data_IF_288003663664
#
_entry.id   IF_288003663664
#
_cell.length_a   1.000
_cell.length_b   1.000
_cell.length_c   1.000
_cell.angle_alpha   90.00
_cell.angle_beta   90.00
_cell.angle_gamma   90.00
#
_symmetry.space_group_name_H-M   'P 1'
#
loop_
_entity.id
_entity.type
_entity.pdbx_description
1 polymer ?
#
# COMPACT_ATOMS: atom_id res chain seq x y z
N UNK A 1 17.60 -7.02 1.99
CA UNK A 1 16.87 -7.22 0.79
C UNK A 1 15.66 -8.15 1.03
N UNK A 2 14.58 -6.93 1.18
CA UNK A 2 13.02 -7.22 1.37
C UNK A 2 12.60 -7.81 -0.31
N UNK A 3 12.33 -8.65 0.03
CA UNK A 3 11.65 -9.19 -1.21
C UNK A 3 9.96 -9.11 -1.12
N UNK A 4 8.91 -9.06 -2.11
CA UNK A 4 7.73 -8.64 -1.74
C UNK A 4 7.18 -9.93 -1.32
N UNK A 5 6.36 -10.62 -0.63
CA UNK A 5 5.70 -11.56 0.06
C UNK A 5 5.10 -12.62 -1.11
N UNK A 6 6.11 -13.91 -0.57
CA UNK A 6 5.62 -14.65 -1.88
C UNK A 6 4.21 -15.49 -1.60
N UNK A 7 3.04 -16.11 -2.01
CA UNK A 7 1.74 -15.97 -2.40
C UNK A 7 2.59 -17.74 -1.97
N UNK A 8 2.08 -18.51 -1.07
CA UNK A 8 2.33 -19.84 -0.58
C UNK A 8 0.85 -20.22 0.01
N UNK A 9 0.30 -21.52 -1.01
CA UNK A 9 -1.07 -22.20 -0.89
C UNK A 9 -1.13 -22.97 0.21
N UNK A 10 -0.07 -24.06 0.94
CA UNK A 10 -0.09 -24.72 1.96
C UNK A 10 0.47 -24.59 3.06
N UNK A 11 0.63 -22.85 3.04
CA UNK A 11 1.06 -22.26 4.37
C UNK A 11 -0.30 -21.11 4.35
N UNK A 12 -1.45 -20.91 3.82
CA UNK A 12 -2.41 -19.76 3.99
C UNK A 12 -1.15 -18.96 4.64
N UNK A 13 -0.83 -17.46 3.79
CA UNK A 13 -0.35 -16.68 4.47
C UNK A 13 -0.84 -16.68 5.68
N UNK A 14 -0.45 -17.15 7.12
CA UNK A 14 -0.43 -16.24 8.26
C UNK A 14 0.48 -14.74 8.37
N UNK A 15 -0.88 -14.23 7.94
CA UNK A 15 -0.31 -12.44 7.73
C UNK A 15 0.25 -12.10 8.64
N UNK A 16 0.20 -12.28 9.95
CA UNK A 16 0.83 -12.49 11.43
C UNK A 16 -0.07 -11.80 11.83
N UNK A 17 0.34 -11.16 12.87
CA UNK A 17 -0.70 -10.10 13.82
C UNK A 17 -0.94 -8.98 12.60
N UNK A 18 -1.93 -7.82 12.81
CA UNK A 18 -2.11 -6.28 12.16
C UNK A 18 -1.35 -5.79 11.85
N UNK A 19 0.06 -5.97 12.99
CA UNK A 19 1.37 -5.53 13.11
C UNK A 19 1.95 -5.56 12.10
N UNK A 20 1.80 -7.02 11.54
CA UNK A 20 2.62 -7.26 10.68
C UNK A 20 2.65 -7.03 8.83
N UNK A 21 1.01 -7.15 9.14
CA UNK A 21 0.75 -6.59 8.12
C UNK A 21 0.88 -4.78 7.60
N UNK A 22 0.89 -4.43 8.96
CA UNK A 22 1.41 -2.94 8.89
C UNK A 22 2.84 -2.80 8.62
N UNK A 23 4.01 -3.39 9.13
CA UNK A 23 5.49 -3.56 8.78
C UNK A 23 5.31 -4.42 7.29
N UNK A 24 4.64 -5.29 6.86
CA UNK A 24 4.82 -5.32 5.03
C UNK A 24 4.72 -4.30 4.15
N UNK A 25 3.48 -3.70 4.58
CA UNK A 25 3.14 -2.23 3.53
C UNK A 25 4.05 -1.32 3.85
N UNK A 26 4.98 -0.99 4.82
CA UNK A 26 5.98 0.06 5.16
C UNK A 26 6.87 -0.56 4.47
N UNK A 27 7.44 -1.27 4.11
CA UNK A 27 8.19 -2.07 3.88
C UNK A 27 8.13 -2.14 2.19
N UNK A 28 7.00 -2.66 1.71
CA UNK A 28 6.35 -2.14 0.20
C UNK A 28 6.74 -0.75 -0.42
N UNK A 29 6.10 -0.12 0.17
CA UNK A 29 6.54 1.31 0.04
C UNK A 29 7.81 1.56 -0.43
N UNK A 30 8.68 1.49 0.56
CA UNK A 30 10.07 1.81 0.41
C UNK A 30 10.72 1.47 -0.54
N UNK A 31 10.74 0.05 -1.07
CA UNK A 31 11.03 -0.71 -2.45
C UNK A 31 10.02 -0.04 -3.05
N UNK A 32 8.81 0.10 -3.18
CA UNK A 32 7.95 0.99 -4.09
C UNK A 32 9.14 2.49 -4.28
N UNK A 33 9.18 3.36 -3.56
CA UNK A 33 10.06 4.68 -3.39
C UNK A 33 11.81 4.66 -4.44
N UNK A 34 12.81 3.05 -3.62
CA UNK A 34 13.49 2.96 -4.51
C UNK A 34 13.90 2.68 -5.44
N UNK A 35 12.50 1.82 -6.31
CA UNK A 35 12.52 1.24 -7.41
C UNK A 35 11.75 2.23 -8.56
N UNK A 36 10.85 3.03 -8.30
CA UNK A 36 10.58 4.21 -8.67
C UNK A 36 11.33 5.32 -8.94
N UNK A 37 12.20 5.71 -7.88
CA UNK A 37 12.57 6.73 -7.85
C UNK A 37 12.14 8.13 -7.67
N UNK A 38 12.43 9.58 -8.08
CA UNK A 38 11.69 10.42 -8.04
C UNK A 38 11.05 10.75 -9.39
N UNK A 39 10.40 9.70 -10.15
CA UNK A 39 10.08 9.94 -11.38
C UNK A 39 8.03 9.57 -10.43
N UNK A 40 7.69 10.55 -11.28
CA UNK A 40 5.94 9.88 -10.76
C UNK A 40 5.59 9.59 -11.80
N UNK A 41 5.10 7.86 -11.16
CA UNK A 41 4.03 7.16 -12.34
C UNK A 41 3.23 7.72 -13.43
N UNK A 42 3.68 7.29 -14.34
CA UNK A 42 2.78 7.56 -15.55
C UNK A 42 1.51 6.92 -16.01
N UNK A 43 0.71 7.38 -16.83
CA UNK A 43 -0.73 6.45 -16.68
C UNK A 43 0.00 5.01 -17.53
N UNK A 44 0.91 5.62 -18.44
CA UNK A 44 1.40 4.44 -19.44
C UNK A 44 2.22 3.44 -18.55
N UNK A 45 3.05 3.46 -17.91
CA UNK A 45 2.86 2.56 -16.78
C UNK A 45 2.35 1.51 -15.54
N UNK A 46 0.95 2.13 -15.86
CA UNK A 46 0.11 1.18 -15.08
C UNK A 46 -0.91 0.35 -15.83
N UNK A 47 -1.53 -0.89 -15.69
CA UNK A 47 -2.33 -1.33 -16.05
C UNK A 47 -3.69 -0.84 -15.83
N UNK A 48 -3.69 0.26 -16.86
CA UNK A 48 -5.72 1.05 -16.94
C UNK A 48 -6.68 0.15 -17.38
N UNK A 49 -6.52 -0.91 -17.83
CA UNK A 49 -7.35 -1.47 -18.56
C UNK A 49 -8.43 -2.64 -17.66
N UNK A 50 -9.37 -2.44 -17.25
CA UNK A 50 -9.70 -3.72 -16.76
C UNK A 50 -9.82 -5.14 -17.16
N UNK A 51 -10.01 -5.09 -18.25
CA UNK A 51 -9.41 -6.50 -18.75
C UNK A 51 -8.42 -7.61 -18.79
N UNK A 52 -7.17 -6.25 -17.93
CA UNK A 52 -5.71 -7.16 -18.45
C UNK A 52 -5.82 -7.75 -16.91
N UNK A 53 -6.49 -6.56 -15.76
CA UNK A 53 -6.69 -7.18 -14.84
C UNK A 53 -7.41 -8.72 -14.83
N UNK A 54 -8.50 -9.05 -15.17
CA UNK A 54 -9.29 -10.14 -15.96
C UNK A 54 -8.31 -11.47 -16.53
N UNK A 55 -7.50 -10.87 -16.87
CA UNK A 55 -6.65 -11.94 -17.54
C UNK A 55 -6.03 -12.06 -17.51
N UNK A 56 -4.97 -11.31 -16.53
CA UNK A 56 -3.99 -11.73 -15.43
C UNK A 56 -4.81 -12.69 -14.11
N UNK A 57 -5.85 -12.58 -13.91
CA UNK A 57 -6.07 -13.25 -13.00
C UNK A 57 -6.55 -14.74 -13.22
N UNK A 58 -7.60 -14.75 -14.43
CA UNK A 58 -7.89 -16.41 -15.21
C UNK A 58 -6.59 -16.60 -15.46
N UNK A 59 -5.35 -15.78 -15.96
CA UNK A 59 -4.14 -17.15 -16.50
C UNK A 59 -3.26 -17.27 -15.69
N UNK A 60 -3.34 -16.76 -13.80
CA UNK A 60 -3.05 -17.20 -12.50
C UNK A 60 -3.60 -18.38 -12.18
N UNK A 61 -5.02 -18.87 -12.14
CA UNK A 61 -6.02 -19.93 -12.11
C UNK A 61 -5.92 -21.07 -12.90
N UNK A 62 -5.73 -20.78 -14.54
CA UNK A 62 -5.55 -21.59 -15.15
C UNK A 62 -4.24 -22.02 -15.03
N UNK A 63 -3.00 -21.40 -14.93
CA UNK A 63 -1.79 -22.14 -15.01
C UNK A 63 -1.62 -22.62 -13.43
N UNK A 64 -2.37 -22.55 -12.54
CA UNK A 64 -2.03 -23.24 -11.25
C UNK A 64 -3.04 -24.68 -11.32
N UNK A 65 -4.49 -24.58 -12.00
CA UNK A 65 -5.00 -25.90 -12.20
C UNK A 65 -3.92 -26.64 -12.89
N UNK A 66 -3.20 -26.05 -14.33
CA UNK A 66 -2.99 -26.93 -15.11
C UNK A 66 -1.36 -27.69 -14.37
N UNK A 67 -1.13 -27.51 -13.67
CA UNK A 67 0.57 -27.02 -12.66
C UNK A 67 -0.24 -28.39 -12.20
N UNK A 68 -1.59 -28.31 -11.05
CA UNK A 68 -2.08 -29.18 -10.27
C UNK A 68 -1.71 -30.48 -10.96
N UNK A 69 -2.62 -30.62 -12.18
CA UNK A 69 -3.44 -31.53 -13.35
C UNK A 69 -1.84 -32.60 -13.53
N UNK A 70 -1.03 -32.08 -14.47
CA UNK A 70 0.44 -32.77 -14.39
C UNK A 70 0.76 -32.83 -13.18
N UNK A 71 1.12 -31.99 -12.13
CA UNK A 71 1.67 -32.62 -10.97
C UNK A 71 0.72 -34.33 -10.33
N UNK A 72 -0.30 -34.54 -10.30
CA UNK A 72 -1.64 -35.19 -10.50
C UNK A 72 -1.16 -36.55 -11.43
N UNK A 73 -0.93 -36.24 -12.67
CA UNK A 73 -0.34 -37.31 -13.69
C UNK A 73 0.96 -37.94 -13.67
N UNK A 74 2.46 -37.00 -13.17
CA UNK A 74 3.77 -37.52 -12.65
C UNK A 74 3.25 -38.35 -11.61
N UNK A 75 2.60 -37.93 -10.61
CA UNK A 75 2.11 -39.10 -9.22
C UNK A 75 1.48 -40.23 -9.93
N UNK A 76 0.67 -40.06 -10.33
CA UNK A 76 0.47 -41.73 -10.70
C UNK A 76 1.09 -42.93 -11.82
N UNK A 77 1.77 -42.17 -12.82
CA UNK A 77 2.73 -42.42 -13.26
C UNK A 77 4.12 -43.16 -12.16
N UNK A 78 4.47 -42.50 -11.40
CA UNK A 78 5.55 -42.52 -10.20
C UNK A 78 5.01 -43.78 -9.47
N UNK A 79 3.82 -44.29 -9.48
CA UNK A 79 3.05 -45.06 -8.88
C UNK A 79 2.83 -46.40 -9.33
N UNK A 80 3.04 -46.36 -10.57
CA UNK A 80 3.20 -47.41 -11.44
C UNK A 80 1.89 -48.12 -11.93
N UNK A 81 0.49 -47.17 -11.25
CA UNK A 81 -0.79 -46.96 -12.01
C UNK A 81 -1.48 -47.62 -13.08
N UNK A 82 -0.44 -46.82 -14.19
CA UNK A 82 -0.94 -46.83 -15.44
C UNK A 82 -0.25 -47.69 -16.52
N UNK A 83 -0.96 -48.82 -16.30
CA UNK A 83 -0.93 -49.80 -17.96
C UNK A 83 0.41 -50.41 -17.99
N UNK A 84 1.30 -50.84 -17.53
CA UNK A 84 2.15 -51.94 -18.23
C UNK A 84 2.67 -51.99 -19.52
N UNK A 85 2.43 -51.43 -20.45
CA UNK A 85 2.62 -51.76 -21.43
C UNK A 85 3.97 -50.13 -22.47
N UNK A 86 3.65 -49.01 -21.79
CA UNK A 86 5.52 -48.09 -22.08
C UNK A 86 5.43 -47.62 -21.15
N UNK A 87 6.82 -48.12 -20.63
CA UNK A 87 8.02 -47.21 -19.74
C UNK A 87 8.48 -46.53 -20.12
N UNK A 88 7.46 -45.05 -19.77
CA UNK A 88 8.24 -43.54 -19.68
C UNK A 88 9.62 -43.41 -19.01
N UNK A 89 10.40 -42.66 -19.62
CA UNK A 89 11.67 -42.92 -19.07
C UNK A 89 11.59 -42.03 -18.06
N UNK A 90 12.42 -42.28 -16.78
CA UNK A 90 12.59 -41.57 -15.85
C UNK A 90 12.87 -40.14 -15.80
N UNK A 91 14.15 -40.03 -16.88
CA UNK A 91 13.74 -38.58 -17.37
C UNK A 91 12.73 -37.73 -18.35
N UNK A 92 11.31 -38.40 -18.73
CA UNK A 92 10.86 -38.10 -19.11
C UNK A 92 10.01 -37.33 -18.19
N UNK A 93 9.82 -38.12 -16.72
CA UNK A 93 9.02 -37.77 -15.52
C UNK A 93 9.64 -36.40 -15.20
N UNK A 94 11.26 -36.13 -14.70
CA UNK A 94 12.01 -35.58 -14.45
C UNK A 94 11.25 -34.25 -14.87
N UNK A 95 11.70 -33.96 -16.15
CA UNK A 95 11.37 -32.81 -17.04
C UNK A 95 9.85 -32.67 -16.93
N UNK A 96 8.79 -33.27 -16.79
CA UNK A 96 7.39 -32.89 -16.80
C UNK A 96 7.53 -32.66 -15.53
N UNK A 97 7.82 -33.20 -14.01
CA UNK A 97 8.07 -32.58 -13.22
C UNK A 97 8.61 -31.08 -12.44
N UNK A 98 9.63 -30.17 -13.89
CA UNK A 98 10.33 -29.77 -13.79
C UNK A 98 9.61 -28.45 -14.56
N UNK A 99 8.54 -28.83 -15.76
CA UNK A 99 7.68 -28.10 -16.65
C UNK A 99 6.54 -27.65 -15.00
N UNK A 100 5.91 -28.73 -14.61
CA UNK A 100 5.07 -28.47 -13.37
C UNK A 100 5.42 -27.62 -12.53
N UNK A 101 6.54 -27.32 -12.49
CA UNK A 101 7.03 -26.34 -11.56
C UNK A 101 7.35 -25.19 -12.10
N UNK A 102 7.50 -24.88 -13.02
CA UNK A 102 7.50 -23.46 -13.43
C UNK A 102 6.25 -22.82 -14.13
N UNK A 103 4.82 -23.57 -14.39
CA UNK A 103 3.77 -23.16 -14.52
C UNK A 103 3.07 -22.80 -13.08
N UNK A 104 3.60 -23.90 -12.41
CA UNK A 104 2.88 -23.07 -10.54
C UNK A 104 3.85 -21.59 -10.44
N UNK A 105 4.79 -21.66 -10.53
CA UNK A 105 5.77 -20.10 -10.68
C UNK A 105 4.85 -19.20 -11.25
N UNK A 106 5.27 -19.93 -12.96
CA UNK A 106 4.09 -18.32 -13.52
C UNK A 106 3.14 -18.33 -12.84
N UNK A 107 2.00 -19.04 -12.73
CA UNK A 107 1.10 -18.83 -11.89
C UNK A 107 0.98 -17.85 -10.51
N UNK A 108 1.98 -17.94 -9.67
CA UNK A 108 2.45 -17.35 -8.86
C UNK A 108 3.27 -16.10 -9.18
N UNK A 109 3.59 -15.84 -10.19
CA UNK A 109 4.20 -14.29 -10.28
C UNK A 109 2.91 -13.90 -11.02
N UNK A 110 2.53 -14.31 -11.64
CA UNK A 110 0.57 -13.65 -12.35
C UNK A 110 0.14 -12.69 -10.86
N UNK A 111 0.33 -13.41 -9.68
CA UNK A 111 -0.83 -13.39 -8.32
C UNK A 111 0.34 -12.16 -8.02
N UNK A 112 1.43 -12.19 -7.55
CA UNK A 112 2.54 -11.11 -7.55
C UNK A 112 2.35 -9.92 -8.36
N UNK A 113 2.22 -9.61 -9.66
CA UNK A 113 2.12 -8.73 -10.52
C UNK A 113 0.38 -8.24 -10.17
N UNK A 114 -0.39 -9.22 -9.93
CA UNK A 114 -1.99 -8.33 -10.06
C UNK A 114 -1.73 -7.65 -8.25
N UNK A 115 -0.95 -8.00 -7.18
CA UNK A 115 -0.91 -7.53 -5.68
C UNK A 115 0.41 -6.38 -5.75
N UNK A 116 1.15 -6.21 -6.74
CA UNK A 116 1.95 -5.15 -7.34
C UNK A 116 1.15 -3.61 -7.95
N UNK A 117 0.43 -4.58 -8.78
CA UNK A 117 -0.15 -3.33 -9.58
C UNK A 117 -1.20 -2.72 -8.64
N UNK A 118 -2.15 -3.24 -7.98
CA UNK A 118 -3.14 -2.75 -7.08
C UNK A 118 -2.09 -1.23 -6.16
N UNK A 119 -0.92 -1.70 -5.66
CA UNK A 119 -0.26 -1.09 -5.35
C UNK A 119 0.37 0.54 -5.71
N UNK A 120 0.92 0.13 -7.01
CA UNK A 120 1.09 1.41 -8.27
C UNK A 120 0.10 2.11 -8.64
N UNK A 121 -1.43 1.53 -8.57
CA UNK A 121 -2.38 2.36 -8.43
C UNK A 121 -2.55 2.95 -7.37
N UNK A 122 -2.44 2.80 -6.04
CA UNK A 122 -2.81 4.36 -5.35
C UNK A 122 -1.89 5.01 -5.20
N UNK A 123 -0.04 4.75 -5.38
CA UNK A 123 0.45 5.71 -5.57
C UNK A 123 0.09 6.70 -6.99
N UNK A 124 -0.11 6.13 -7.61
CA UNK A 124 -0.26 6.79 -9.12
C UNK A 124 -1.37 7.93 -8.59
N UNK A 125 -2.71 7.18 -8.67
CA UNK A 125 -3.69 8.27 -8.04
C UNK A 125 -3.61 9.40 -6.91
N UNK A 126 -2.65 8.79 -5.89
CA UNK A 126 -2.56 9.93 -4.93
C UNK A 126 -1.41 11.03 -5.23
N UNK A 127 -0.34 10.49 -6.24
CA UNK A 127 0.35 11.54 -6.48
C UNK A 127 0.14 12.82 -7.13
N UNK A 128 -1.43 13.05 -8.09
CA UNK A 128 -1.51 14.10 -8.41
C UNK A 128 -1.65 15.32 -7.20
N UNK A 129 -2.32 14.23 -6.11
CA UNK A 129 -2.52 15.73 -4.67
C UNK A 129 -1.24 16.10 -4.64
N UNK A 130 -0.19 15.19 -4.42
CA UNK A 130 1.15 16.10 -3.93
C UNK A 130 1.97 16.46 -4.71
N UNK A 131 2.02 16.02 -6.04
CA UNK A 131 3.10 16.60 -7.15
C UNK A 131 1.83 17.00 -8.43
N UNK A 132 1.03 17.23 -8.35
CA UNK A 132 -0.07 17.98 -9.23
C UNK A 132 0.04 19.99 -9.45
N UNK A 133 -0.04 20.24 -10.51
CA UNK A 133 -0.27 22.07 -11.10
C UNK A 133 -1.37 22.30 -9.82
N UNK A 134 -2.25 21.74 -8.93
CA UNK A 134 -2.60 21.89 -8.20
C UNK A 134 -2.16 21.95 -6.53
N UNK A 135 -0.81 21.36 -6.33
CA UNK A 135 -0.41 20.81 -5.00
C UNK A 135 -0.14 21.65 -3.61
N UNK A 136 0.36 23.04 -4.07
CA UNK A 136 1.09 23.78 -3.59
C UNK A 136 -0.43 24.74 -2.67
N UNK A 137 -1.27 24.72 -3.51
CA UNK A 137 -2.54 25.80 -2.78
C UNK A 137 -3.58 24.69 -2.45
N UNK A 138 -3.87 23.86 -2.77
CA UNK A 138 -5.26 22.45 -2.37
C UNK A 138 -5.28 22.80 -1.17
N UNK A 139 -4.71 22.53 0.11
CA UNK A 139 -4.55 22.69 1.29
C UNK A 139 -4.27 24.25 1.98
N UNK A 140 -3.96 25.46 1.12
CA UNK A 140 -4.08 26.50 1.94
C UNK A 140 -5.51 27.40 0.75
N UNK A 141 -5.95 27.46 1.85
CA UNK A 141 -7.52 28.41 1.01
C UNK A 141 -8.21 27.69 0.59
N UNK A 142 -9.51 28.48 0.28
CA UNK A 142 -10.56 28.40 -0.22
C UNK A 142 -11.81 27.88 0.81
N UNK A 143 -13.08 28.22 -0.31
CA UNK A 143 -14.48 27.92 1.15
C UNK A 143 -14.43 26.18 1.46
N UNK A 144 -15.07 26.20 2.72
CA UNK A 144 -14.89 24.82 3.46
C UNK A 144 -16.02 23.91 2.64
N UNK A 145 -15.16 23.41 1.20
CA UNK A 145 -15.28 22.14 0.62
C UNK A 145 -15.96 21.07 1.08
N UNK A 146 -16.78 20.73 1.30
CA UNK A 146 -17.29 19.44 2.15
C UNK A 146 -17.24 18.51 1.15
N UNK A 147 -16.78 18.09 0.01
CA UNK A 147 -16.66 17.26 -1.38
C UNK A 147 -15.06 16.58 -0.84
N UNK A 148 -14.71 15.43 -1.30
CA UNK A 148 -13.64 14.70 -1.18
C UNK A 148 -12.84 14.88 -2.30
N UNK A 149 -11.60 15.02 -2.44
CA UNK A 149 -10.66 15.57 -3.70
C UNK A 149 -10.90 14.23 -4.84
N UNK A 150 -11.25 14.91 -6.09
CA UNK A 150 -11.33 13.56 -7.15
C UNK A 150 -10.87 12.42 -6.87
N UNK A 151 -9.43 13.01 -7.04
CA UNK A 151 -8.09 12.15 -6.87
C UNK A 151 -8.70 10.85 -6.32
N UNK A 152 -9.01 10.65 -5.18
CA UNK A 152 -9.51 10.45 -3.94
C UNK A 152 -10.55 9.10 -4.40
N UNK A 153 -11.40 9.89 -5.16
CA UNK A 153 -12.86 9.35 -5.56
C UNK A 153 -12.48 8.10 -7.03
N UNK A 154 -11.65 8.94 -7.74
CA UNK A 154 -10.89 7.77 -8.41
C UNK A 154 -9.99 6.87 -8.23
N UNK A 155 -9.15 6.82 -7.31
CA UNK A 155 -8.40 5.81 -6.69
C UNK A 155 -9.82 4.69 -5.54
N UNK A 156 -10.90 5.01 -5.20
CA UNK A 156 -11.83 4.17 -4.57
C UNK A 156 -12.29 3.08 -5.52
N UNK A 157 -13.23 4.12 -6.49
CA UNK A 157 -13.90 3.40 -7.87
C UNK A 157 -12.64 2.39 -8.43
N UNK A 158 -11.39 2.58 -8.74
CA UNK A 158 -10.41 2.14 -9.46
C UNK A 158 -10.28 0.69 -8.34
N UNK A 159 -10.38 0.88 -7.31
CA UNK A 159 -9.74 -0.43 -6.70
C UNK A 159 -11.30 -1.21 -6.22
N UNK A 160 -12.49 -0.78 -6.34
CA UNK A 160 -13.42 -1.74 -6.12
C UNK A 160 -13.90 -2.08 -7.68
N UNK A 161 -13.47 -1.56 -8.40
CA UNK A 161 -13.72 -1.97 -10.04
C UNK A 161 -12.80 -3.07 -10.01
N UNK A 162 -11.67 -2.97 -9.70
CA UNK A 162 -10.15 -4.22 -9.94
C UNK A 162 -11.28 -5.38 -8.88
N UNK A 163 -11.44 -5.19 -7.54
CA UNK A 163 -11.75 -6.34 -6.69
C UNK A 163 -12.60 -6.88 -7.44
N UNK A 164 -13.75 -6.17 -7.56
CA UNK A 164 -15.02 -7.25 -8.66
C UNK A 164 -14.69 -7.81 -9.52
N UNK A 165 -13.65 -7.63 -10.41
CA UNK A 165 -12.94 -8.47 -11.45
C UNK A 165 -12.89 -9.85 -10.72
N UNK A 166 -11.39 -9.20 -10.12
CA UNK A 166 -10.62 -9.82 -9.36
C UNK A 166 -11.01 -11.28 -8.81
N UNK A 167 -12.07 -10.64 -7.31
CA UNK A 167 -12.46 -11.75 -6.54
C UNK A 167 -13.55 -13.03 -6.78
N UNK A 168 -14.24 -12.72 -7.62
CA UNK A 168 -14.91 -13.76 -8.15
C UNK A 168 -14.06 -15.07 -8.91
N UNK A 169 -12.87 -14.58 -9.25
CA UNK A 169 -12.03 -15.45 -10.38
C UNK A 169 -10.83 -16.05 -9.57
N UNK A 170 -10.58 -15.45 -8.48
CA UNK A 170 -9.53 -16.09 -7.44
C UNK A 170 -9.68 -16.71 -6.16
N UNK A 171 -11.30 -16.16 -5.92
CA UNK A 171 -11.88 -16.74 -4.62
C UNK A 171 -10.89 -15.96 -3.21
N UNK A 172 -11.53 -15.83 -2.38
CA UNK A 172 -11.87 -14.98 -1.45
C UNK A 172 -9.99 -14.85 -0.73
N UNK A 173 -8.96 -16.34 -0.73
CA UNK A 173 -7.99 -16.24 0.16
C UNK A 173 -6.73 -15.45 -0.90
N UNK A 174 -7.22 -15.64 -2.40
CA UNK A 174 -5.81 -15.01 -3.34
C UNK A 174 -6.49 -13.77 -3.27
N UNK A 175 -7.60 -13.29 -3.66
CA UNK A 175 -8.25 -11.91 -3.82
C UNK A 175 -7.34 -11.11 -2.13
N UNK A 176 -7.89 -11.36 -1.36
CA UNK A 176 -7.10 -11.12 0.30
C UNK A 176 -6.18 -10.96 0.12
N UNK A 177 -5.08 -11.88 -0.43
CA UNK A 177 -3.32 -11.53 -0.63
C UNK A 177 -3.55 -10.32 -1.31
N UNK A 178 -3.85 -10.36 -2.80
CA UNK A 178 -3.57 -9.24 -3.85
C UNK A 178 -4.15 -7.69 -2.79
N UNK A 179 -4.75 -7.43 -2.41
CA UNK A 179 -5.71 -6.28 -1.17
C UNK A 179 -5.09 -5.83 -0.08
N UNK A 180 -4.94 -7.26 0.61
CA UNK A 180 -4.36 -6.80 1.70
C UNK A 180 -3.28 -5.70 2.28
N UNK A 181 -3.58 -4.83 3.46
CA UNK A 181 -2.16 -4.23 3.66
C UNK A 181 -2.53 -2.64 2.38
N UNK A 182 -3.42 -2.85 1.80
CA UNK A 182 -3.65 -1.79 0.64
C UNK A 182 -3.85 -0.34 1.81
N UNK A 183 -5.07 -0.38 2.93
CA UNK A 183 -5.33 0.71 3.74
C UNK A 183 -4.07 1.41 4.37
N UNK A 184 -2.79 0.25 5.13
CA UNK A 184 -1.71 0.45 5.50
C UNK A 184 -0.61 1.50 4.86
N UNK A 185 -0.36 0.97 3.66
CA UNK A 185 -0.08 1.58 2.43
C UNK A 185 -0.43 3.06 2.30
N UNK A 186 -1.81 3.10 1.48
CA UNK A 186 -2.32 4.59 1.60
C UNK A 186 -2.04 5.27 2.77
N UNK A 187 -2.48 5.11 4.29
CA UNK A 187 -2.08 5.60 5.32
C UNK A 187 -0.79 6.07 5.09
N UNK A 188 0.61 5.45 5.25
CA UNK A 188 2.05 5.72 5.01
C UNK A 188 2.36 6.63 3.90
N UNK A 189 1.67 6.31 2.95
CA UNK A 189 1.62 7.15 1.75
C UNK A 189 1.42 8.73 1.79
N UNK A 190 -0.19 8.95 2.70
CA UNK A 190 -0.84 9.60 3.15
C UNK A 190 0.27 10.63 4.39
N UNK A 191 0.74 9.98 5.19
CA UNK A 191 2.01 10.57 6.58
C UNK A 191 3.00 11.08 5.58
N UNK A 192 3.85 9.85 4.49
CA UNK A 192 5.02 10.55 4.42
C UNK A 192 4.96 11.86 3.59
N UNK A 193 4.11 12.22 2.45
CA UNK A 193 3.42 12.72 1.04
C UNK A 193 3.47 14.02 2.03
N UNK A 194 3.25 14.43 3.30
CA UNK A 194 3.22 15.69 4.27
C UNK A 194 4.90 16.64 3.93
N UNK A 195 5.36 16.15 3.54
CA UNK A 195 6.96 16.74 3.19
C UNK A 195 6.86 17.74 2.32
N UNK A 196 5.82 17.57 1.15
CA UNK A 196 5.70 17.95 -0.14
C UNK A 196 4.99 19.14 0.06
N UNK A 197 3.92 19.00 0.86
CA UNK A 197 2.84 20.14 1.43
C UNK A 197 3.85 21.38 1.56
N UNK A 198 3.21 22.45 0.18
CA UNK A 198 4.12 23.99 0.93
C UNK A 198 3.42 24.42 2.14
N UNK A 199 2.25 24.42 2.04
CA UNK A 199 1.07 25.14 3.39
C UNK A 199 -0.07 24.52 3.68
N UNK A 200 -0.51 24.49 4.73
CA UNK A 200 -1.81 23.97 5.48
C UNK A 200 -2.43 24.77 6.13
N UNK A 201 -3.81 25.02 5.86
CA UNK A 201 -4.50 25.40 6.95
C UNK A 201 -5.39 24.69 7.31
N UNK A 202 -6.73 25.03 8.90
CA UNK A 202 -7.58 24.06 9.35
C UNK A 202 -8.51 23.40 8.43
N UNK A 203 -8.88 24.36 7.00
CA UNK A 203 -9.48 23.50 6.33
C UNK A 203 -8.87 22.53 5.54
N UNK A 204 -7.15 22.68 5.03
CA UNK A 204 -6.86 22.28 4.54
C UNK A 204 -6.49 20.81 5.43
N UNK A 205 -6.42 20.66 6.80
CA UNK A 205 -6.85 19.41 7.07
C UNK A 205 -8.11 18.84 7.53
N UNK A 206 -8.94 19.41 7.66
CA UNK A 206 -10.42 19.06 7.46
C UNK A 206 -10.57 18.19 5.62
N UNK A 207 -10.35 18.63 5.16
CA UNK A 207 -9.81 18.25 3.62
C UNK A 207 -9.29 16.89 3.61
N UNK A 208 -8.21 16.66 4.00
CA UNK A 208 -7.09 15.48 3.94
C UNK A 208 -8.01 14.55 5.20
N UNK A 209 -8.39 15.49 6.20
CA UNK A 209 -9.29 14.14 6.97
C UNK A 209 -10.44 13.19 6.46
N UNK A 210 -11.06 14.06 5.63
CA UNK A 210 -12.38 13.95 4.37
C UNK A 210 -11.86 12.90 3.32
N UNK A 211 -10.57 13.26 2.86
CA UNK A 211 -10.10 12.22 1.89
C UNK A 211 -10.08 10.62 2.73
N UNK A 212 -8.95 10.99 3.80
CA UNK A 212 -9.04 9.79 5.06
C UNK A 212 -10.46 8.45 4.73
N UNK A 213 -11.17 9.40 5.13
CA UNK A 213 -12.65 8.98 5.79
C UNK A 213 -13.35 8.51 4.64
N UNK A 214 -13.18 9.27 3.28
CA UNK A 214 -13.59 8.27 2.28
C UNK A 214 -13.01 6.80 1.97
N UNK A 215 -11.42 6.89 2.06
CA UNK A 215 -10.85 5.88 1.36
C UNK A 215 -10.86 4.36 2.35
N UNK A 216 -11.32 5.09 4.13
CA UNK A 216 -12.14 4.22 4.96
C UNK A 216 -13.27 3.65 4.46
N UNK A 217 -14.01 4.19 4.29
CA UNK A 217 -15.74 4.18 4.08
C UNK A 217 -15.58 3.01 2.47
N UNK A 218 -14.80 3.48 1.32
CA UNK A 218 -14.99 2.79 0.68
C UNK A 218 -14.41 1.54 0.72
N UNK A 219 -13.46 1.03 1.22
CA UNK A 219 -12.01 0.82 0.48
C UNK A 219 -12.43 -0.62 2.17
N UNK A 220 -12.58 0.30 3.65
CA UNK A 220 -13.10 -0.88 4.53
C UNK A 220 -14.38 -1.93 4.30
N UNK A 221 -15.19 -1.32 3.83
CA UNK A 221 -16.31 -2.25 3.31
C UNK A 221 -16.35 -3.15 2.37
N UNK A 222 -15.01 -2.90 1.29
CA UNK A 222 -15.24 -4.04 0.43
C UNK A 222 -13.95 -4.58 0.43
N UNK A 223 -13.17 -3.96 0.37
CA UNK A 223 -11.71 -4.81 0.40
C UNK A 223 -11.24 -5.06 0.90
N UNK A 224 -10.86 -4.51 2.48
CA UNK A 224 -9.83 -5.18 3.25
C UNK A 224 -10.82 -5.30 4.82
N UNK A 225 -10.60 -6.42 5.66
CA UNK A 225 -11.56 -6.67 6.72
C UNK A 225 -10.48 -6.01 8.35
N UNK A 226 -9.75 -4.50 7.71
CA UNK A 226 -9.15 -4.22 9.24
C UNK A 226 -8.98 -2.52 9.10
N UNK A 227 -9.79 -2.04 8.29
CA UNK A 227 -9.73 -0.41 8.10
C UNK A 227 -9.65 0.16 8.61
N UNK A 228 -10.57 -0.35 10.16
CA UNK A 228 -10.58 1.05 11.01
C UNK A 228 -9.28 1.17 11.49
N UNK A 229 -8.36 -0.11 11.64
CA UNK A 229 -7.34 -0.04 12.69
C UNK A 229 -5.82 0.61 11.84
N UNK A 230 -5.79 0.33 10.29
CA UNK A 230 -4.73 0.85 9.47
C UNK A 230 -5.30 1.88 9.09
N UNK A 231 -5.99 3.00 9.18
CA UNK A 231 -5.93 4.28 8.93
C UNK A 231 -6.48 5.30 10.21
N UNK A 232 -6.16 4.91 11.36
CA UNK A 232 -6.21 5.52 12.55
C UNK A 232 -4.90 6.15 12.98
N UNK A 233 -4.02 5.36 12.63
CA UNK A 233 -2.51 5.70 12.79
C UNK A 233 -2.31 7.35 12.01
N UNK A 234 -2.54 7.15 10.38
CA UNK A 234 -2.99 8.11 9.97
C UNK A 234 -3.76 9.94 10.11
N UNK A 235 -4.85 9.24 10.73
CA UNK A 235 -5.85 10.36 11.63
C UNK A 235 -4.67 10.77 12.64
N UNK A 236 -4.24 10.14 13.08
CA UNK A 236 -3.57 10.45 14.55
C UNK A 236 -2.69 11.46 14.25
N UNK A 237 -1.98 11.15 13.32
CA UNK A 237 -0.84 12.11 12.28
C UNK A 237 -1.94 13.49 11.63
N UNK A 238 -2.88 13.34 10.98
CA UNK A 238 -3.59 14.31 11.25
C UNK A 238 -4.00 15.43 11.95
N UNK A 239 -4.80 14.74 13.17
CA UNK A 239 -4.63 15.74 14.44
C UNK A 239 -3.29 16.33 14.71
N UNK A 240 -2.00 15.68 14.35
CA UNK A 240 -0.80 16.53 15.00
C UNK A 240 -0.73 17.45 14.31
N UNK A 241 -1.41 17.73 13.15
CA UNK A 241 -0.81 18.84 12.23
C UNK A 241 -1.68 19.87 12.66
N UNK A 242 -3.22 19.67 13.43
CA UNK A 242 -3.89 20.63 13.68
C UNK A 242 -3.43 21.40 15.22
N UNK A 243 -2.34 21.00 15.44
CA UNK A 243 -1.61 21.56 17.04
C UNK A 243 -0.19 22.28 16.74
N UNK A 244 -0.06 23.16 17.50
CA UNK A 244 1.10 24.04 17.61
C UNK A 244 2.39 23.16 17.79
N UNK A 245 3.47 23.67 17.69
CA UNK A 245 5.07 22.85 17.99
C UNK A 245 5.10 22.65 18.96
N UNK A 246 4.70 23.75 19.98
CA UNK A 246 4.42 23.18 21.28
C UNK A 246 3.94 22.37 22.20
N UNK A 247 2.85 22.24 21.53
CA UNK A 247 1.35 21.32 22.37
C UNK A 247 2.10 20.12 21.38
N UNK A 248 2.64 19.75 20.13
CA UNK A 248 3.54 18.62 19.57
C UNK A 248 4.58 18.00 20.70
N UNK A 249 5.34 18.83 21.18
CA UNK A 249 6.49 18.70 22.09
C UNK A 249 5.94 18.46 23.55
N UNK A 250 4.87 19.26 23.92
CA UNK A 250 4.12 18.64 25.10
C UNK A 250 3.44 17.11 25.24
N UNK A 251 3.02 16.80 24.21
CA UNK A 251 2.51 15.67 23.99
C UNK A 251 2.77 14.57 24.22
N UNK A 252 4.59 14.62 23.24
CA UNK A 252 5.64 13.92 23.22
C UNK A 252 6.08 13.05 24.65
N UNK A 253 6.14 14.69 25.65
CA UNK A 253 6.67 14.36 27.26
C UNK A 253 5.75 13.83 27.85
N UNK A 254 4.62 14.04 27.66
CA UNK A 254 3.13 13.26 28.72
C UNK A 254 2.90 11.86 28.20
N UNK A 255 2.81 11.60 26.70
CA UNK A 255 1.96 10.44 26.50
C UNK A 255 3.05 9.37 25.33
N UNK A 256 4.31 10.10 25.65
CA UNK A 256 5.60 9.09 24.80
C UNK A 256 5.48 9.09 23.19
N UNK A 257 6.40 9.16 22.55
CA UNK A 257 6.28 9.24 21.16
C UNK A 257 5.88 7.93 20.43
N UNK A 258 4.86 8.80 19.62
CA UNK A 258 3.86 7.48 18.94
C UNK A 258 4.37 7.60 17.21
N UNK A 259 5.07 8.49 16.91
CA UNK A 259 5.40 8.91 15.38
C UNK A 259 7.49 8.64 15.34
N UNK A 260 7.59 8.58 14.31
CA UNK A 260 9.02 8.57 14.00
C UNK A 260 9.59 9.96 13.91
N UNK A 261 11.16 10.49 14.67
CA UNK A 261 11.55 11.44 14.45
C UNK A 261 11.32 12.08 12.84
N UNK A 262 11.70 11.64 11.93
CA UNK A 262 11.72 12.37 10.38
C UNK A 262 10.02 12.83 10.43
N UNK A 263 8.85 11.77 11.18
CA UNK A 263 7.94 12.21 10.31
C UNK A 263 7.44 13.73 11.03
N UNK A 264 7.94 13.95 12.37
CA UNK A 264 7.61 14.68 13.27
C UNK A 264 8.44 15.91 13.07
N UNK A 265 10.08 15.72 12.29
CA UNK A 265 10.48 16.45 11.94
C UNK A 265 9.63 17.93 10.40
N UNK A 266 8.85 16.54 9.63
CA UNK A 266 8.40 17.15 8.94
C UNK A 266 6.70 17.75 8.82
N UNK A 267 6.23 17.10 9.96
CA UNK A 267 5.37 18.16 10.59
C UNK A 267 5.46 19.36 11.08
N UNK A 268 6.48 19.59 11.98
CA UNK A 268 7.27 20.46 12.47
C UNK A 268 7.35 21.38 11.19
N UNK A 269 8.54 21.27 10.69
CA UNK A 269 8.57 21.93 9.04
C UNK A 269 7.42 22.78 8.41
N UNK A 270 6.46 21.98 8.56
CA UNK A 270 5.26 21.99 7.44
C UNK A 270 4.51 22.97 8.45
N UNK A 271 4.52 23.16 9.68
CA UNK A 271 3.72 23.97 10.06
C UNK A 271 4.72 25.60 10.57
N UNK A 272 5.44 25.59 10.51
CA UNK A 272 6.46 26.88 10.56
C UNK A 272 5.92 27.35 8.69
N UNK A 273 6.22 26.59 7.83
CA UNK A 273 6.02 27.55 6.30
C UNK A 273 4.94 27.65 6.24
N UNK A 274 3.73 27.21 7.17
CA UNK A 274 2.19 27.67 7.01
C UNK A 274 2.25 28.86 7.86
N UNK A 275 2.67 28.58 8.86
CA UNK A 275 2.87 30.21 9.47
C UNK A 275 3.45 31.33 9.18
N UNK A 276 2.46 32.53 8.19
CA UNK A 276 3.34 33.90 8.07
C UNK A 276 4.09 34.26 8.94
N UNK A 277 3.92 33.99 10.03
CA UNK A 277 4.67 34.76 11.35
C UNK A 277 5.91 33.89 11.54
N UNK A 278 6.07 32.95 11.40
CA UNK A 278 7.55 32.03 11.82
C UNK A 278 8.94 32.14 10.65
N UNK A 279 8.99 32.90 10.26
CA UNK A 279 9.77 32.97 9.11
C UNK A 279 11.67 33.08 9.57
N UNK A 280 11.83 32.96 10.52
CA UNK A 280 12.62 33.11 11.34
C UNK A 280 12.99 31.58 11.41
N UNK A 281 14.18 30.94 10.18
CA UNK A 281 15.17 30.10 10.16
C UNK A 281 15.69 29.53 12.22
N UNK A 282 15.96 30.61 12.82
CA UNK A 282 16.25 30.30 13.91
C UNK A 282 15.36 29.48 14.72
N UNK A 283 14.19 29.99 14.98
CA UNK A 283 12.74 29.29 15.39
C UNK A 283 12.74 28.02 15.12
N UNK A 284 12.99 27.43 13.74
CA UNK A 284 12.58 26.40 13.31
C UNK A 284 13.65 25.29 13.79
N UNK A 285 15.40 26.05 13.89
CA UNK A 285 16.43 24.94 14.42
C UNK A 285 16.42 24.94 15.78
N UNK A 286 15.75 25.55 16.82
CA UNK A 286 15.36 25.49 17.72
C UNK A 286 14.23 24.51 18.61
N UNK A 287 13.48 24.61 17.47
CA UNK A 287 11.76 23.60 17.77
C UNK A 287 12.71 22.21 17.09
N UNK A 288 13.31 22.26 16.12
CA UNK A 288 13.91 21.22 15.82
C UNK A 288 14.62 20.27 16.77
N UNK A 289 16.08 21.30 17.59
CA UNK A 289 16.52 20.73 18.51
C UNK A 289 15.99 20.53 19.95
N UNK A 290 15.38 21.05 20.12
CA UNK A 290 14.31 20.65 21.46
C UNK A 290 13.11 19.68 21.26
N UNK A 291 12.89 19.13 19.95
CA UNK A 291 12.62 17.78 19.35
C UNK A 291 13.02 16.42 19.42
N UNK A 292 14.56 16.87 19.21
CA UNK A 292 15.52 15.94 19.55
C UNK A 292 15.87 15.47 20.97
N UNK A 293 16.02 16.94 21.54
CA UNK A 293 16.05 16.52 23.36
C UNK A 293 14.78 15.76 23.50
N UNK A 294 13.62 16.10 23.65
CA UNK A 294 12.76 15.35 23.68
C UNK A 294 12.34 14.33 23.89
N UNK A 295 12.49 13.55 22.05
CA UNK A 295 12.66 12.30 21.63
C UNK A 295 13.58 11.05 22.25
N UNK A 296 14.86 12.32 23.43
CA UNK A 296 16.00 11.29 23.95
C UNK A 296 15.31 10.76 25.11
N UNK A 297 14.32 12.03 25.54
CA UNK A 297 13.82 11.71 27.24
C UNK A 297 12.80 11.82 27.47
N UNK A 298 12.13 10.97 26.50
CA UNK A 298 10.49 10.52 26.36
C UNK A 298 10.21 9.37 25.85
N UNK A 299 11.23 8.75 25.52
CA UNK A 299 11.31 7.31 24.96
C UNK A 299 11.49 5.91 26.15
#
# INVERSE_FOLDING_TARGET
>A
MTSFPVWNKNQPIDLGSLKDVELMSKEELILFRQKLGKSNVTQNEIISDPSKFKHLAMLSESLEWFSENISGICNELNKGNLYSSYSISEKSIQKLNTITKDFGDLSRTCLLVLHIEVRIHCIYFLSPIWFGSNAGTQFQGGPESTDPSSEIIRLAKDLTSTEDIVKPLMGNIKSRYVFEGLLFLIGSILISSVEHIKRINSNGIKKMSRNLFTLQYILSCNIAGHGEVALEHAKQYLELLDKTSEEIMNSIVEKGSVFTYEEYENAIKLLHRSNRNSVNSETISYDLKKLKDVMKFGA
#
